data_IF_141598445678
#
_entry.id   IF_141598445678
#
_cell.length_a   1.000
_cell.length_b   1.000
_cell.length_c   1.000
_cell.angle_alpha   90.00
_cell.angle_beta   90.00
_cell.angle_gamma   90.00
#
_symmetry.space_group_name_H-M   'P 1'
#
loop_
_entity.id
_entity.type
_entity.pdbx_description
1 polymer ?
#
# COMPACT_ATOMS: atom_id res chain seq x y z
N UNK A 1 -25.42 -7.52 -34.57
CA UNK A 1 -24.83 -7.53 -33.25
C UNK A 1 -24.66 -6.19 -32.91
N UNK A 2 -25.71 -5.51 -32.03
CA UNK A 2 -25.81 -4.10 -31.38
C UNK A 2 -25.25 -3.87 -30.72
N UNK A 3 -24.07 -2.82 -30.28
CA UNK A 3 -22.77 -2.50 -29.26
C UNK A 3 -23.63 -1.75 -28.54
N UNK A 4 -23.88 -2.25 -27.44
CA UNK A 4 -24.57 -1.49 -26.16
C UNK A 4 -23.85 0.00 -25.99
N UNK A 5 -24.75 0.96 -25.86
CA UNK A 5 -24.07 2.39 -25.34
C UNK A 5 -23.62 1.96 -24.40
N UNK A 6 -22.86 2.25 -23.23
CA UNK A 6 -22.52 2.25 -21.92
C UNK A 6 -23.19 3.95 -21.56
N UNK A 7 -23.82 3.58 -20.75
CA UNK A 7 -24.81 4.86 -19.90
C UNK A 7 -23.05 5.78 -19.13
N UNK A 8 -23.56 6.90 -19.80
CA UNK A 8 -22.62 7.92 -19.26
C UNK A 8 -22.50 7.93 -17.60
N UNK A 9 -21.94 7.54 -17.08
CA UNK A 9 -21.58 7.40 -15.62
C UNK A 9 -21.02 6.60 -14.76
N UNK A 10 -20.95 5.13 -15.28
CA UNK A 10 -20.62 4.18 -14.65
C UNK A 10 -18.96 4.09 -14.27
N UNK A 11 -18.67 3.40 -13.33
CA UNK A 11 -16.89 3.61 -13.34
C UNK A 11 -16.72 2.45 -14.06
N UNK A 12 -15.67 2.92 -15.03
CA UNK A 12 -15.38 1.35 -16.01
C UNK A 12 -14.90 0.11 -14.75
N UNK A 13 -14.90 -1.66 -15.29
CA UNK A 13 -14.98 -2.04 -15.00
C UNK A 13 -12.65 -2.23 -14.61
N UNK A 14 -12.11 -2.42 -13.52
CA UNK A 14 -11.16 -2.76 -13.51
C UNK A 14 -10.19 -3.66 -14.40
N UNK A 15 -11.14 -4.41 -15.06
CA UNK A 15 -11.20 -5.88 -16.04
C UNK A 15 -11.39 -4.97 -17.62
N UNK A 16 -12.34 -4.05 -17.46
CA UNK A 16 -12.02 -3.72 -18.87
C UNK A 16 -11.72 -2.00 -19.54
N UNK A 17 -9.92 -2.89 -19.37
CA UNK A 17 -9.30 -1.30 -19.84
C UNK A 17 -7.92 -1.87 -21.10
N UNK A 18 -7.52 -0.91 -21.87
CA UNK A 18 -6.49 -1.01 -22.70
C UNK A 18 -5.12 -1.18 -22.10
N UNK A 19 -4.49 -2.48 -22.64
CA UNK A 19 -2.94 -2.34 -22.27
C UNK A 19 -2.90 -3.72 -21.85
N UNK A 20 -1.67 -3.82 -21.06
CA UNK A 20 -1.03 -5.09 -20.67
C UNK A 20 -0.62 -5.27 -19.14
N UNK A 21 -0.74 -6.87 -19.04
CA UNK A 21 -0.63 -7.12 -17.73
C UNK A 21 0.63 -8.12 -17.90
N UNK A 22 1.11 -8.24 -17.25
CA UNK A 22 2.93 -9.32 -17.10
C UNK A 22 1.77 -10.45 -16.31
N UNK A 23 1.88 -11.44 -16.71
CA UNK A 23 1.10 -12.83 -16.23
C UNK A 23 2.20 -14.01 -16.59
N UNK A 24 2.45 -14.74 -15.68
CA UNK A 24 3.42 -15.72 -15.93
C UNK A 24 4.29 -15.89 -17.04
N UNK A 25 5.33 -14.71 -16.74
CA UNK A 25 6.41 -15.01 -17.53
C UNK A 25 6.52 -13.78 -18.79
N UNK A 26 5.30 -13.42 -18.84
CA UNK A 26 4.50 -12.84 -20.60
C UNK A 26 4.15 -11.48 -20.50
N UNK A 27 3.91 -10.55 -21.34
CA UNK A 27 2.87 -9.33 -21.00
C UNK A 27 1.40 -10.18 -22.19
N UNK A 28 0.60 -10.27 -21.16
CA UNK A 28 -0.78 -10.92 -22.23
C UNK A 28 -1.30 -9.41 -22.50
N UNK A 29 -2.50 -9.24 -22.86
CA UNK A 29 -3.46 -8.18 -23.32
C UNK A 29 -4.40 -7.97 -22.02
N UNK A 30 -4.35 -6.89 -21.31
CA UNK A 30 -5.14 -6.52 -19.91
C UNK A 30 -6.52 -7.45 -20.02
N UNK A 31 -7.65 -7.46 -20.71
CA UNK A 31 -8.92 -8.16 -20.47
C UNK A 31 -8.82 -9.80 -20.51
N UNK A 32 -7.43 -10.19 -20.83
CA UNK A 32 -7.24 -11.74 -21.33
C UNK A 32 -6.37 -12.35 -19.84
N UNK A 33 -6.46 -11.28 -18.97
CA UNK A 33 -5.61 -11.52 -17.30
C UNK A 33 -6.46 -12.17 -16.79
N UNK A 34 -7.28 -13.80 -17.07
CA UNK A 34 -8.14 -13.93 -16.29
C UNK A 34 -7.49 -14.86 -15.54
N UNK A 35 -8.49 -15.61 -13.94
CA UNK A 35 -8.36 -16.77 -13.48
C UNK A 35 -9.25 -17.86 -13.27
N UNK A 36 -9.06 -19.30 -13.60
CA UNK A 36 -10.47 -19.92 -12.56
C UNK A 36 -11.29 -19.96 -11.73
N UNK A 37 -12.67 -19.29 -11.45
CA UNK A 37 -13.22 -19.79 -10.21
C UNK A 37 -12.70 -20.39 -9.37
N UNK A 38 -12.51 -21.71 -9.47
CA UNK A 38 -12.08 -22.82 -8.29
C UNK A 38 -10.35 -22.41 -8.13
N UNK A 39 -9.78 -21.06 -8.72
CA UNK A 39 -8.45 -20.84 -7.78
C UNK A 39 -8.10 -21.02 -6.72
N UNK A 40 -7.12 -21.55 -6.03
CA UNK A 40 -7.24 -21.77 -4.41
C UNK A 40 -7.45 -20.61 -3.67
N UNK A 41 -6.57 -19.55 -3.81
CA UNK A 41 -6.44 -18.42 -3.31
C UNK A 41 -7.50 -17.31 -3.68
N UNK A 42 -8.54 -17.64 -4.06
CA UNK A 42 -9.97 -17.22 -4.15
C UNK A 42 -10.67 -17.38 -3.04
N UNK A 43 -10.14 -18.74 -2.55
CA UNK A 43 -11.32 -19.59 -1.80
C UNK A 43 -10.69 -19.80 -0.09
N UNK A 44 -9.50 -19.81 -0.16
CA UNK A 44 -8.69 -19.72 0.81
C UNK A 44 -7.60 -18.35 1.75
N UNK A 45 -8.02 -17.11 0.55
CA UNK A 45 -7.08 -16.12 0.79
C UNK A 45 -5.58 -16.24 0.78
N UNK A 46 -5.29 -17.51 0.46
CA UNK A 46 -3.87 -17.34 0.45
C UNK A 46 -3.28 -17.04 -1.24
N UNK A 47 -2.90 -15.51 -0.91
CA UNK A 47 -1.98 -14.55 -1.98
C UNK A 47 -1.02 -13.63 -1.31
N UNK A 48 0.13 -14.15 -1.96
CA UNK A 48 0.54 -12.66 -1.59
C UNK A 48 0.74 -11.17 -2.10
N UNK A 49 0.71 -10.19 -2.00
CA UNK A 49 0.51 -9.40 -3.05
C UNK A 49 1.81 -7.91 -2.29
N UNK A 50 2.01 -6.52 -3.41
CA UNK A 50 2.38 -5.66 -3.23
C UNK A 50 1.43 -4.31 -4.08
N UNK A 51 1.45 -3.40 -3.50
CA UNK A 51 1.51 -1.85 -3.70
C UNK A 51 2.59 -1.08 -3.96
N UNK A 52 3.07 -1.01 -5.43
CA UNK A 52 4.37 -0.53 -5.51
C UNK A 52 3.72 0.76 -6.41
N UNK A 53 4.42 2.15 -6.39
CA UNK A 53 3.68 3.50 -7.19
C UNK A 53 5.12 4.21 -7.80
N UNK A 54 4.90 4.10 -8.90
CA UNK A 54 5.56 4.85 -9.85
C UNK A 54 4.71 6.44 -10.20
N UNK A 55 6.61 7.53 -10.59
CA UNK A 55 5.90 9.00 -10.37
C UNK A 55 6.82 9.18 -11.57
N UNK A 56 6.26 10.18 -11.60
CA UNK A 56 6.68 11.46 -12.92
C UNK A 56 7.67 11.98 -12.12
N UNK A 57 9.35 11.74 -12.20
CA UNK A 57 10.14 12.61 -11.73
C UNK A 57 11.01 13.00 -12.94
N UNK A 58 12.03 14.26 -12.43
CA UNK A 58 12.35 14.93 -13.01
C UNK A 58 13.84 13.83 -14.25
N UNK A 59 14.08 12.52 -13.63
CA UNK A 59 14.56 11.97 -14.70
C UNK A 59 13.67 10.76 -15.25
N UNK A 60 12.42 11.22 -15.31
CA UNK A 60 11.81 10.59 -16.29
C UNK A 60 10.63 9.45 -15.19
N UNK A 61 9.77 8.72 -15.49
CA UNK A 61 8.94 7.66 -15.10
C UNK A 61 10.14 6.99 -13.95
N UNK A 62 9.76 6.87 -12.84
CA UNK A 62 10.40 6.16 -11.65
C UNK A 62 9.48 5.16 -10.90
N UNK A 63 9.99 3.99 -10.49
CA UNK A 63 9.15 3.45 -9.29
C UNK A 63 10.28 3.67 -8.33
N UNK A 64 9.38 4.07 -7.19
CA UNK A 64 9.81 4.15 -5.84
C UNK A 64 10.10 2.70 -5.14
N UNK A 65 11.12 2.60 -4.31
CA UNK A 65 11.70 1.84 -3.61
C UNK A 65 11.34 0.40 -4.32
N UNK A 66 11.50 0.04 -5.45
CA UNK A 66 11.39 -1.01 -6.31
C UNK A 66 11.44 -2.19 -5.56
N UNK A 67 13.20 -1.97 -4.94
CA UNK A 67 13.48 -3.24 -4.60
C UNK A 67 12.98 -3.94 -3.37
N UNK A 68 12.87 -2.52 -1.94
CA UNK A 68 12.24 -3.39 -0.90
C UNK A 68 10.67 -3.72 -0.96
N UNK A 69 10.38 -2.90 -1.71
CA UNK A 69 8.90 -3.64 -2.44
C UNK A 69 8.97 -4.91 -2.92
N UNK A 70 9.94 -5.44 -4.01
CA UNK A 70 10.15 -7.07 -4.15
C UNK A 70 10.51 -7.73 -2.81
N UNK A 71 11.24 -7.32 -2.22
CA UNK A 71 12.20 -8.21 -1.15
C UNK A 71 10.77 -8.48 -0.18
N UNK A 72 9.96 -7.57 0.06
CA UNK A 72 8.93 -8.00 0.84
C UNK A 72 7.51 -8.85 0.30
N UNK A 73 7.38 -8.48 -0.97
CA UNK A 73 6.43 -9.22 -1.93
C UNK A 73 7.34 -10.92 -1.35
N UNK A 74 8.36 -11.57 -1.27
CA UNK A 74 8.97 -12.43 -1.32
C UNK A 74 9.34 -13.11 0.39
N UNK A 75 9.61 -12.29 1.14
CA UNK A 75 9.17 -12.17 2.81
C UNK A 75 7.96 -13.06 2.99
N UNK A 76 7.44 -11.95 2.33
CA UNK A 76 5.66 -12.40 2.51
C UNK A 76 5.19 -13.83 2.02
N UNK A 77 5.32 -14.41 0.69
CA UNK A 77 5.53 -15.62 0.14
C UNK A 77 6.38 -16.65 1.49
N UNK A 78 7.66 -16.39 1.76
CA UNK A 78 8.46 -17.17 2.36
C UNK A 78 7.79 -17.68 3.86
N UNK A 79 6.85 -16.48 4.57
CA UNK A 79 6.09 -16.57 5.73
C UNK A 79 4.82 -17.83 5.43
N UNK A 80 4.67 -18.01 4.31
CA UNK A 80 3.53 -19.06 3.99
C UNK A 80 4.04 -19.86 3.04
N UNK A 81 4.88 -20.04 3.38
CA UNK A 81 5.99 -21.38 2.56
C UNK A 81 5.42 -21.53 0.95
N UNK A 82 4.94 -20.31 0.18
CA UNK A 82 4.83 -20.06 -0.88
C UNK A 82 5.84 -20.06 -1.97
N UNK A 83 6.21 -20.97 -2.92
CA UNK A 83 7.49 -20.61 -3.91
C UNK A 83 7.73 -19.91 -4.85
N UNK A 84 7.84 -18.74 -5.19
CA UNK A 84 7.47 -17.81 -6.35
C UNK A 84 8.12 -18.19 -7.21
N UNK A 85 7.76 -18.83 -8.31
CA UNK A 85 8.72 -19.31 -9.73
C UNK A 85 9.43 -18.52 -10.63
N UNK A 86 10.02 -17.69 -9.68
CA UNK A 86 10.54 -16.55 -10.59
C UNK A 86 11.45 -15.51 -9.22
N UNK A 87 13.06 -15.49 -9.49
CA UNK A 87 13.87 -14.66 -9.13
C UNK A 87 12.91 -13.03 -8.91
N UNK A 88 13.62 -12.34 -7.71
CA UNK A 88 13.52 -10.99 -7.61
C UNK A 88 13.73 -10.17 -8.15
N UNK A 89 15.22 -10.24 -9.04
CA UNK A 89 15.51 -9.69 -10.44
C UNK A 89 14.34 -9.92 -11.34
N UNK A 90 13.67 -10.89 -11.78
CA UNK A 90 12.94 -10.97 -13.07
C UNK A 90 11.75 -10.49 -12.55
N UNK A 91 11.47 -10.70 -11.19
CA UNK A 91 9.82 -9.85 -10.67
C UNK A 91 10.35 -8.40 -10.59
N UNK A 92 11.34 -7.59 -10.19
CA UNK A 92 11.98 -6.36 -10.75
C UNK A 92 11.90 -5.55 -12.64
N UNK A 93 12.25 -6.30 -12.77
CA UNK A 93 11.95 -5.99 -14.36
C UNK A 93 10.82 -6.20 -14.76
N UNK A 94 10.03 -7.34 -14.65
CA UNK A 94 8.78 -7.66 -15.01
C UNK A 94 7.57 -6.36 -14.29
N UNK A 95 8.35 -5.88 -13.45
CA UNK A 95 7.17 -4.19 -13.06
C UNK A 95 7.96 -2.91 -14.01
N UNK A 96 9.34 -3.25 -14.00
CA UNK A 96 9.41 -1.98 -15.10
C UNK A 96 8.94 -2.01 -16.32
N UNK A 97 8.81 -3.66 -17.02
CA UNK A 97 8.13 -4.02 -18.51
C UNK A 97 6.70 -3.46 -18.03
N UNK A 98 6.28 -3.64 -17.30
CA UNK A 98 4.76 -3.37 -17.09
C UNK A 98 4.30 -1.99 -17.35
N UNK A 99 5.41 -1.13 -16.35
CA UNK A 99 4.97 0.22 -16.66
C UNK A 99 5.05 0.48 -18.21
N UNK A 100 6.20 0.24 -18.63
CA UNK A 100 6.79 0.57 -19.69
C UNK A 100 6.02 0.40 -21.01
N UNK A 101 5.42 -0.89 -20.76
CA UNK A 101 4.57 -1.57 -21.95
C UNK A 101 3.11 -0.46 -22.00
N UNK A 102 2.18 -0.11 -20.67
CA UNK A 102 1.65 0.57 -20.31
C UNK A 102 1.54 2.30 -20.88
N UNK A 103 2.80 2.83 -20.93
CA UNK A 103 3.46 4.01 -21.36
C UNK A 103 2.52 4.76 -20.23
N UNK A 104 2.93 4.37 -18.88
CA UNK A 104 2.16 5.08 -17.81
C UNK A 104 3.45 6.47 -17.07
N UNK A 105 3.06 7.17 -17.55
CA UNK A 105 3.96 8.75 -16.84
C UNK A 105 3.76 8.57 -14.78
N UNK A 106 2.67 7.86 -14.74
CA UNK A 106 2.65 7.54 -13.12
C UNK A 106 1.91 7.06 -12.67
N UNK A 107 1.61 5.65 -11.85
CA UNK A 107 0.92 4.98 -11.80
C UNK A 107 1.60 4.08 -10.35
N UNK A 108 -0.07 2.67 -9.89
CA UNK A 108 0.35 2.12 -9.37
C UNK A 108 0.41 0.87 -10.02
N UNK A 109 1.19 0.23 -8.93
CA UNK A 109 1.40 -1.10 -9.72
C UNK A 109 1.64 -2.29 -8.57
N UNK A 110 0.60 -3.24 -8.97
CA UNK A 110 0.09 -4.46 -8.23
C UNK A 110 1.10 -5.98 -8.66
N UNK A 111 1.59 -6.21 -8.02
CA UNK A 111 2.21 -7.43 -8.15
C UNK A 111 1.47 -8.31 -7.18
N UNK A 112 1.11 -9.57 -7.72
CA UNK A 112 0.42 -10.86 -6.48
C UNK A 112 1.15 -12.18 -7.18
N UNK A 113 1.08 -13.31 -6.18
CA UNK A 113 1.63 -14.30 -6.17
C UNK A 113 0.40 -14.95 -5.70
N UNK A 114 -0.18 -15.94 -6.46
CA UNK A 114 -1.23 -16.92 -5.69
C UNK A 114 -0.83 -18.40 -6.78
N UNK A 115 -1.35 -19.58 -5.55
CA UNK A 115 -2.36 -20.64 -6.07
C UNK A 115 -3.25 -20.69 -6.87
N UNK A 116 -3.03 -21.21 -7.74
CA UNK A 116 -3.55 -21.30 -8.89
C UNK A 116 -5.21 -22.74 -9.01
N UNK A 117 -5.59 -23.09 -10.21
CA UNK A 117 -6.71 -23.78 -9.71
C UNK A 117 -6.17 -25.56 -9.54
N UNK A 118 -4.98 -26.03 -9.57
CA UNK A 118 -4.72 -27.46 -10.11
C UNK A 118 -5.31 -28.19 -8.75
N UNK A 119 -5.79 -27.54 -7.84
CA UNK A 119 -5.77 -28.44 -6.56
C UNK A 119 -6.85 -27.25 -5.65
N UNK A 120 -7.77 -28.24 -4.78
CA UNK A 120 -8.65 -27.91 -4.21
C UNK A 120 -8.64 -28.29 -2.31
N UNK A 121 -8.85 -27.40 -1.38
CA UNK A 121 -8.65 -28.19 -0.53
C UNK A 121 -7.91 -26.79 0.40
N UNK A 122 -7.95 -27.18 1.79
CA UNK A 122 -7.09 -26.25 2.65
C UNK A 122 -5.71 -25.99 2.50
N UNK A 123 -4.85 -27.58 2.51
CA UNK A 123 -3.55 -27.79 2.07
C UNK A 123 -3.11 -27.15 0.07
N UNK A 124 -2.44 -26.19 0.21
CA UNK A 124 -2.12 -26.18 -0.99
C UNK A 124 -0.91 -26.64 -1.76
N UNK A 125 -0.44 -27.68 -1.65
CA UNK A 125 0.59 -28.51 -1.44
C UNK A 125 -0.20 -29.58 -3.37
N UNK A 126 1.03 -29.03 -4.39
CA UNK A 126 -0.05 -29.65 -5.42
C UNK A 126 -0.28 -28.67 -6.50
N UNK A 127 -0.54 -27.50 -5.80
CA UNK A 127 -1.29 -26.18 -6.95
C UNK A 127 -0.29 -25.42 -7.22
N UNK A 128 0.01 -24.71 -8.08
CA UNK A 128 1.10 -23.96 -8.95
C UNK A 128 0.83 -22.79 -8.17
N UNK A 129 1.91 -21.49 -7.84
CA UNK A 129 2.72 -20.36 -7.68
C UNK A 129 2.09 -19.83 -8.97
N UNK A 130 0.88 -18.51 -9.34
CA UNK A 130 0.73 -17.96 -10.40
C UNK A 130 1.22 -16.46 -9.89
N UNK A 131 1.80 -15.76 -11.27
CA UNK A 131 2.51 -14.43 -10.76
C UNK A 131 1.63 -13.16 -11.69
N UNK A 132 0.67 -12.31 -11.09
CA UNK A 132 0.63 -11.39 -11.82
C UNK A 132 1.10 -9.97 -11.97
N UNK A 133 1.45 -9.21 -12.50
CA UNK A 133 1.73 -7.73 -12.56
C UNK A 133 0.73 -6.69 -13.43
N UNK A 134 0.10 -6.09 -12.81
CA UNK A 134 -0.89 -4.88 -13.38
C UNK A 134 -0.31 -3.22 -12.59
N UNK A 135 -0.55 -2.56 -14.11
CA UNK A 135 -0.25 -1.27 -13.63
C UNK A 135 -1.60 -0.17 -14.32
N UNK A 136 -1.12 0.63 -13.20
CA UNK A 136 -2.55 1.22 -13.58
C UNK A 136 -2.57 2.86 -12.95
N UNK A 137 -3.17 3.55 -14.16
CA UNK A 137 -3.40 5.39 -13.22
C UNK A 137 -3.86 5.32 -12.21
N UNK A 138 -3.37 5.78 -10.83
CA UNK A 138 -4.11 5.93 -9.74
C UNK A 138 -3.98 7.21 -9.32
N UNK A 139 -4.68 8.05 -8.95
CA UNK A 139 -4.93 9.19 -8.20
C UNK A 139 -4.18 9.21 -6.84
N UNK A 140 -4.52 10.26 -6.03
CA UNK A 140 -4.37 10.28 -4.46
C UNK A 140 -5.75 9.39 -3.83
N UNK A 141 -4.87 8.16 -3.23
CA UNK A 141 -6.27 7.01 -2.87
C UNK A 141 -7.69 7.79 -1.93
N UNK A 142 -6.93 8.72 -0.68
CA UNK A 142 -8.30 9.50 -0.27
C UNK A 142 -8.52 10.56 -0.93
N UNK A 143 -8.48 11.08 -2.25
CA UNK A 143 -8.45 12.08 -2.68
C UNK A 143 -7.45 13.24 -2.53
N UNK A 144 -7.19 14.07 -3.37
CA UNK A 144 -6.36 15.32 -3.73
C UNK A 144 -6.75 16.46 -2.04
N UNK A 145 -7.97 16.70 -1.76
CA UNK A 145 -7.95 17.39 -0.24
C UNK A 145 -7.76 16.73 0.68
N UNK A 146 -7.42 15.03 1.08
CA UNK A 146 -7.05 14.73 2.06
C UNK A 146 -5.47 14.84 2.75
N UNK A 147 -4.72 14.86 1.47
CA UNK A 147 -3.77 15.61 1.39
C UNK A 147 -3.23 16.41 1.81
N UNK A 148 -3.95 18.17 1.63
CA UNK A 148 -3.99 18.95 1.78
C UNK A 148 -4.64 19.15 3.53
N UNK A 149 -5.62 19.11 3.57
CA UNK A 149 -6.73 19.07 4.62
C UNK A 149 -6.71 18.31 5.90
N UNK A 150 -6.64 17.04 5.64
CA UNK A 150 -6.27 15.93 6.75
C UNK A 150 -7.85 14.97 6.54
N UNK A 151 -7.68 13.84 6.63
CA UNK A 151 -9.17 13.19 6.65
C UNK A 151 -9.49 12.81 8.31
N UNK A 152 -10.59 12.79 8.57
CA UNK A 152 -11.53 12.20 9.72
C UNK A 152 -11.03 10.37 9.78
N UNK A 153 -10.80 10.54 10.54
CA UNK A 153 -10.62 8.95 11.21
C UNK A 153 -11.46 8.53 12.08
N UNK A 154 -11.80 6.82 12.22
CA UNK A 154 -13.09 6.74 13.40
C UNK A 154 -11.97 5.10 13.54
N UNK A 155 -11.89 5.35 15.05
CA UNK A 155 -11.49 3.87 15.88
C UNK A 155 -11.70 2.59 15.46
N UNK A 156 -11.71 1.54 14.56
CA UNK A 156 -12.78 0.37 14.75
C UNK A 156 -13.06 -0.18 15.99
N UNK A 157 -14.08 -0.73 15.81
CA UNK A 157 -14.47 -1.75 16.44
C UNK A 157 -14.06 -3.28 16.42
N UNK A 158 -13.63 -3.30 15.16
CA UNK A 158 -12.75 -4.76 14.97
C UNK A 158 -11.20 -4.36 15.59
N UNK A 159 -10.63 -5.38 16.27
CA UNK A 159 -9.76 -5.60 16.39
C UNK A 159 -8.17 -5.99 15.26
N UNK A 160 -7.58 -5.47 15.17
CA UNK A 160 -6.15 -6.05 14.32
C UNK A 160 -5.83 -7.09 14.82
N UNK A 161 -5.88 -8.62 13.82
CA UNK A 161 -5.65 -9.71 13.76
C UNK A 161 -4.55 -10.44 14.93
N UNK A 162 -4.75 -10.86 15.94
CA UNK A 162 -3.55 -11.43 16.95
C UNK A 162 -1.94 -11.90 16.29
N UNK A 163 -1.14 -11.69 16.23
CA UNK A 163 0.16 -12.12 15.71
C UNK A 163 0.41 -13.63 15.44
N UNK A 164 -0.47 -14.20 16.49
CA UNK A 164 -0.51 -15.80 15.92
C UNK A 164 -1.92 -16.70 15.61
N UNK A 165 -2.41 -15.93 14.72
CA UNK A 165 -3.83 -16.04 14.37
C UNK A 165 -3.48 -16.05 12.40
N UNK A 166 -2.64 -14.67 12.21
CA UNK A 166 -2.11 -14.58 11.00
C UNK A 166 -0.80 -13.50 11.29
N UNK A 167 0.20 -14.00 10.18
CA UNK A 167 1.60 -13.01 10.36
C UNK A 167 1.48 -11.89 9.98
N UNK A 168 1.63 -10.91 10.57
CA UNK A 168 1.38 -9.30 10.56
C UNK A 168 2.65 -8.87 9.41
N UNK A 169 3.46 -9.57 9.49
CA UNK A 169 4.45 -9.33 8.65
C UNK A 169 4.28 -9.83 7.03
N UNK A 170 3.69 -10.24 6.90
CA UNK A 170 3.41 -11.02 5.83
C UNK A 170 2.06 -9.90 5.06
N UNK A 171 2.47 -9.25 3.47
CA UNK A 171 1.58 -8.67 2.91
C UNK A 171 0.68 -9.87 1.90
N UNK A 172 -0.43 -10.62 2.71
CA UNK A 172 -1.42 -11.53 2.38
C UNK A 172 -3.10 -10.84 2.03
N UNK A 173 -3.54 -11.62 1.44
CA UNK A 173 -4.70 -11.42 0.71
C UNK A 173 -5.57 -11.76 2.13
N UNK A 174 -5.27 -12.69 2.29
CA UNK A 174 -6.32 -13.36 3.47
C UNK A 174 -6.28 -12.88 4.94
N UNK A 175 -5.90 -11.20 5.37
CA UNK A 175 -5.59 -10.86 6.31
C UNK A 175 -6.38 -9.49 5.89
N UNK A 176 -6.83 -8.91 4.72
CA UNK A 176 -7.49 -8.24 4.29
C UNK A 176 -8.88 -7.97 4.48
N UNK A 177 -10.30 -8.76 4.95
CA UNK A 177 -11.11 -8.90 5.04
C UNK A 177 -11.54 -8.23 6.24
N UNK A 178 -10.09 -7.85 7.78
CA UNK A 178 -10.38 -7.28 8.67
C UNK A 178 -10.33 -6.01 8.50
N UNK A 179 -9.22 -5.89 7.08
CA UNK A 179 -9.11 -4.49 7.11
C UNK A 179 -10.41 -3.55 5.93
N UNK A 180 -11.02 -4.17 5.55
CA UNK A 180 -12.27 -4.24 5.01
C UNK A 180 -13.43 -3.64 5.21
N UNK A 181 -13.57 -4.57 7.09
CA UNK A 181 -14.38 -4.40 7.88
C UNK A 181 -14.84 -3.14 8.82
N UNK A 182 -13.21 -2.54 9.04
CA UNK A 182 -12.79 -1.39 9.70
C UNK A 182 -13.09 -0.22 8.31
N UNK A 183 -12.70 -0.08 7.37
CA UNK A 183 -12.84 1.06 6.27
C UNK A 183 -14.62 1.17 5.99
N UNK A 184 -15.23 -0.33 5.69
CA UNK A 184 -17.06 -0.16 5.83
C UNK A 184 -17.44 0.36 7.00
N UNK A 185 -17.25 0.34 8.31
CA UNK A 185 -17.37 0.67 9.54
C UNK A 185 -17.11 1.83 9.53
N UNK A 186 -16.07 2.47 9.27
CA UNK A 186 -15.95 3.74 9.16
C UNK A 186 -16.04 4.69 8.70
N UNK A 187 -16.47 4.20 7.36
CA UNK A 187 -16.95 4.97 5.92
C UNK A 187 -19.83 4.87 5.83
N UNK A 188 -19.74 3.70 7.06
CA UNK A 188 -21.26 4.06 6.98
C UNK A 188 -21.08 4.98 8.29
N UNK A 189 -20.20 5.43 9.12
CA UNK A 189 -20.17 6.37 10.25
C UNK A 189 -19.93 7.81 9.25
N UNK A 190 -19.38 8.01 8.28
CA UNK A 190 -19.17 9.73 7.78
C UNK A 190 -17.22 9.70 7.95
N UNK A 191 -17.20 8.50 8.10
CA UNK A 191 -15.22 9.10 8.48
C UNK A 191 -14.85 8.40 7.09
N UNK A 192 -13.33 8.58 6.84
CA UNK A 192 -12.82 8.87 5.52
C UNK A 192 -11.54 7.55 5.83
N UNK A 193 -11.44 6.84 6.95
CA UNK A 193 -10.92 5.80 7.37
C UNK A 193 -10.71 5.55 8.33
N UNK A 194 -10.59 4.12 8.82
CA UNK A 194 -10.75 3.54 10.19
C UNK A 194 -9.12 3.10 10.55
N UNK A 195 -9.36 3.39 11.95
CA UNK A 195 -7.79 3.07 13.02
C UNK A 195 -8.09 1.81 13.64
N UNK A 196 -7.05 0.55 13.76
CA UNK A 196 -7.54 -0.57 14.21
C UNK A 196 -6.21 -1.12 15.21
N UNK A 197 -7.15 -0.85 16.41
CA UNK A 197 -6.25 -1.10 17.71
C UNK A 197 -5.96 -2.94 16.99
N UNK A 198 -4.74 -3.15 18.66
CA UNK A 198 -4.58 -4.41 18.68
C UNK A 198 -5.55 -4.90 19.80
N UNK A 199 -5.40 -6.95 19.81
CA UNK A 199 -6.41 -7.19 20.92
C UNK A 199 -5.83 -6.80 21.99
N UNK A 200 -4.98 -6.49 22.51
CA UNK A 200 -4.99 -5.13 23.96
C UNK A 200 -5.35 -4.47 24.09
N UNK A 201 -5.67 -3.41 23.20
CA UNK A 201 -6.12 -2.39 23.06
C UNK A 201 -5.39 -1.24 22.47
N UNK A 202 -4.07 -1.56 22.32
CA UNK A 202 -3.54 -0.52 21.96
C UNK A 202 -3.08 -0.18 20.30
N UNK A 203 -2.87 1.29 19.89
CA UNK A 203 -3.17 1.48 18.35
C UNK A 203 -1.99 0.26 17.78
N UNK A 204 -2.95 -0.30 16.48
CA UNK A 204 -1.93 -0.81 15.37
C UNK A 204 -1.49 0.14 14.44
N UNK A 205 -2.34 0.49 13.24
CA UNK A 205 -2.07 0.94 12.27
C UNK A 205 -3.59 1.29 11.66
N UNK A 206 -3.85 2.03 10.57
CA UNK A 206 -4.83 1.75 10.01
C UNK A 206 -5.14 0.79 8.86
N UNK A 207 -6.22 1.24 8.25
CA UNK A 207 -6.97 -0.32 7.25
C UNK A 207 -6.07 -1.01 6.35
N UNK A 208 -5.01 0.25 5.71
CA UNK A 208 -3.88 0.15 4.94
C UNK A 208 -2.93 0.95 5.64
N UNK A 209 -2.61 1.54 6.22
CA UNK A 209 -1.45 2.24 6.25
C UNK A 209 -0.78 2.19 7.82
N UNK A 210 0.03 3.00 7.60
CA UNK A 210 0.69 2.83 9.09
C UNK A 210 0.65 3.99 9.87
N UNK A 211 0.31 4.39 10.98
CA UNK A 211 -0.05 5.66 12.01
C UNK A 211 1.52 6.22 12.66
N UNK A 212 1.48 7.77 12.12
CA UNK A 212 2.70 8.16 13.75
C UNK A 212 1.86 9.63 14.47
N UNK A 213 1.82 9.89 15.41
CA UNK A 213 1.43 10.71 16.24
C UNK A 213 2.54 11.64 16.70
N UNK A 214 2.42 13.10 16.42
CA UNK A 214 3.56 14.06 17.33
C UNK A 214 3.12 14.58 18.50
N UNK A 215 3.83 14.89 19.54
CA UNK A 215 3.56 15.43 20.81
C UNK A 215 5.33 15.68 21.04
N UNK A 216 4.79 17.12 21.22
CA UNK A 216 6.27 18.02 22.04
C UNK A 216 6.88 17.83 21.20
N UNK A 217 6.84 17.77 19.77
CA UNK A 217 8.35 17.85 18.62
C UNK A 217 8.87 16.28 18.27
N UNK A 218 7.96 15.52 19.16
CA UNK A 218 8.74 14.49 19.20
C UNK A 218 7.79 13.61 18.01
N UNK A 219 8.37 12.54 17.29
CA UNK A 219 7.54 12.05 16.17
C UNK A 219 7.27 10.06 17.16
N UNK A 220 6.37 9.44 17.42
CA UNK A 220 5.78 8.99 18.27
C UNK A 220 5.20 7.70 16.76
N UNK A 221 5.64 6.22 16.94
CA UNK A 221 5.05 5.55 16.25
C UNK A 221 4.72 4.33 17.13
N UNK A 222 3.81 3.37 16.81
CA UNK A 222 3.20 2.36 17.40
C UNK A 222 4.57 1.44 17.17
N UNK A 223 4.63 0.84 18.22
CA UNK A 223 5.99 -0.88 18.50
C UNK A 223 5.16 -1.83 17.39
N UNK A 224 5.72 -2.20 16.42
CA UNK A 224 5.38 -2.99 14.97
C UNK A 224 5.18 -4.53 16.14
N UNK A 225 4.43 -4.94 16.73
CA UNK A 225 3.51 -6.10 17.03
C UNK A 225 2.62 -6.58 15.91
N UNK A 226 1.06 -5.83 15.69
CA UNK A 226 0.30 -6.03 14.85
C UNK A 226 0.24 -5.13 13.63
N UNK A 227 0.88 -4.83 12.84
CA UNK A 227 1.00 -3.97 12.10
C UNK A 227 2.09 -4.64 11.21
N UNK A 228 1.61 -4.21 9.56
CA UNK A 228 2.91 -4.21 8.51
C UNK A 228 3.58 -3.36 8.43
N UNK A 229 5.39 -3.79 8.32
CA UNK A 229 6.53 -3.22 8.60
C UNK A 229 6.55 -2.20 7.08
N UNK A 230 5.87 -0.81 7.34
CA UNK A 230 5.31 -0.55 5.83
C UNK A 230 6.97 0.45 4.82
N UNK A 231 6.82 0.52 3.67
CA UNK A 231 7.68 0.71 3.35
C UNK A 231 8.05 2.54 3.71
N UNK A 232 6.85 2.87 3.42
CA UNK A 232 6.62 4.54 3.56
C UNK A 232 6.94 4.99 4.34
N UNK A 233 6.39 3.79 5.72
CA UNK A 233 6.47 4.72 7.26
C UNK A 233 8.42 4.30 7.76
N UNK A 234 9.08 3.45 7.18
CA UNK A 234 10.25 3.18 7.35
C UNK A 234 10.94 4.15 6.56
N UNK A 235 10.87 4.42 4.65
CA UNK A 235 11.06 6.06 4.59
C UNK A 235 10.73 7.48 5.20
N UNK A 236 9.55 7.48 5.98
CA UNK A 236 9.52 8.87 6.57
C UNK A 236 9.94 8.96 8.16
N UNK A 237 10.63 7.59 8.68
CA UNK A 237 11.09 7.30 9.72
C UNK A 237 12.84 8.30 9.17
N UNK A 238 13.17 7.95 8.29
CA UNK A 238 14.86 8.38 7.41
C UNK A 238 14.42 9.72 7.49
N UNK A 239 13.28 9.88 6.55
CA UNK A 239 13.44 11.10 6.52
C UNK A 239 13.07 12.37 7.89
N UNK A 240 12.15 11.90 8.79
CA UNK A 240 11.86 12.79 9.97
C UNK A 240 13.39 12.79 10.39
N UNK A 241 14.05 11.95 10.59
CA UNK A 241 15.56 11.62 11.50
C UNK A 241 16.43 12.71 10.63
N UNK A 242 16.34 12.58 9.67
CA UNK A 242 17.33 13.91 8.79
C UNK A 242 16.70 15.27 9.14
N UNK A 243 15.48 15.56 9.17
CA UNK A 243 14.62 17.17 9.65
C UNK A 243 15.36 17.43 11.04
N UNK A 244 15.71 16.25 11.99
CA UNK A 244 16.36 16.69 12.60
C UNK A 244 15.16 16.29 13.99
N UNK A 245 14.07 15.66 13.78
CA UNK A 245 12.87 14.99 14.53
C UNK A 245 13.13 13.83 15.06
N UNK A 246 13.46 13.93 16.29
CA UNK A 246 13.32 12.60 17.29
C UNK A 246 12.22 11.73 16.93
N UNK A 247 12.33 10.86 16.32
CA UNK A 247 11.67 9.53 16.32
C UNK A 247 11.55 8.71 16.99
N UNK A 248 10.53 8.45 17.83
CA UNK A 248 10.24 7.02 19.35
C UNK A 248 9.24 6.09 18.68
N UNK A 249 9.19 4.96 19.56
CA UNK A 249 8.21 3.84 19.08
C UNK A 249 8.09 3.77 20.40
N UNK A 250 6.38 3.13 20.82
CA UNK A 250 6.33 2.94 21.92
C UNK A 250 4.60 2.48 21.73
N UNK A 251 4.24 1.73 22.87
CA UNK A 251 2.78 1.24 22.80
C UNK A 251 2.02 2.31 22.95
N UNK A 252 1.02 3.12 21.86
CA UNK A 252 0.67 4.10 22.33
C UNK A 252 -1.07 3.43 22.26
N UNK A 253 -1.97 4.97 23.06
CA UNK A 253 -3.36 4.34 23.38
C UNK A 253 -4.24 5.63 22.30
N UNK A 254 -5.45 4.88 22.40
CA UNK A 254 -6.38 6.24 21.32
C UNK A 254 -5.96 7.85 22.20
N UNK A 255 -5.92 7.55 23.37
CA UNK A 255 -5.90 8.86 24.00
C UNK A 255 -4.64 9.86 24.10
N UNK A 256 -3.44 9.13 23.58
CA UNK A 256 -2.20 9.73 22.91
C UNK A 256 -2.52 10.48 21.54
N UNK A 257 -3.77 9.56 20.80
CA UNK A 257 -3.98 10.15 19.66
C UNK A 257 -4.93 11.32 20.24
N UNK A 258 -5.95 11.45 20.65
CA UNK A 258 -6.59 12.93 21.00
C UNK A 258 -6.16 13.73 21.59
N UNK A 259 -4.81 13.30 22.68
CA UNK A 259 -4.01 14.79 23.05
C UNK A 259 -2.94 15.33 22.04
N UNK A 260 -2.64 14.84 20.95
CA UNK A 260 -1.53 15.05 19.96
C UNK A 260 -1.76 16.17 19.51
N UNK A 261 -0.39 16.61 19.18
CA UNK A 261 -0.29 17.88 18.31
C UNK A 261 -0.39 17.56 16.93
N UNK A 262 0.24 16.54 16.28
CA UNK A 262 -0.47 15.90 14.85
C UNK A 262 -0.54 14.58 15.12
N UNK A 263 -1.12 14.18 13.66
CA UNK A 263 -1.43 12.57 13.50
C UNK A 263 -1.14 12.28 11.78
N UNK A 264 -0.70 11.46 11.54
CA UNK A 264 -0.35 11.30 10.20
C UNK A 264 -0.36 10.07 9.54
N UNK A 265 -0.81 9.45 8.45
CA UNK A 265 -0.82 7.63 7.99
C UNK A 265 0.15 7.92 7.21
N UNK A 266 0.66 6.80 6.60
CA UNK A 266 1.51 6.89 5.59
C UNK A 266 1.55 5.51 5.23
N UNK A 267 1.27 5.15 3.93
CA UNK A 267 1.53 4.46 3.26
C UNK A 267 1.67 4.33 1.23
N UNK A 268 1.56 3.26 0.88
CA UNK A 268 2.16 3.51 -0.98
C UNK A 268 1.22 4.44 -1.62
N UNK A 269 -0.45 3.88 -1.15
CA UNK A 269 -0.98 4.68 -1.94
C UNK A 269 -1.83 6.00 -1.46
N UNK A 270 -1.86 5.83 0.13
CA UNK A 270 -1.95 7.25 0.90
C UNK A 270 -0.13 8.16 0.93
N UNK A 271 0.55 8.02 0.67
CA UNK A 271 1.80 8.53 0.93
C UNK A 271 1.83 9.18 2.12
N UNK A 272 1.53 10.22 2.29
CA UNK A 272 2.04 11.27 4.05
C UNK A 272 0.27 11.81 3.69
N UNK A 273 -0.42 10.91 4.51
CA UNK A 273 -2.33 11.99 4.54
C UNK A 273 -1.95 12.33 6.16
N UNK A 274 -2.37 13.54 5.76
CA UNK A 274 -2.61 14.08 7.99
C UNK A 274 -4.00 13.61 8.24
N UNK A 275 -4.04 13.20 9.70
CA UNK A 275 -5.28 12.88 10.49
C UNK A 275 -5.68 14.14 10.78
N UNK A 276 -6.98 15.18 11.03
CA UNK A 276 -7.75 15.90 11.63
C UNK A 276 -8.59 15.73 12.27
N UNK A 277 -8.93 14.61 12.94
CA UNK A 277 -9.83 14.36 14.02
C UNK A 277 -10.03 12.85 13.60
N UNK A 278 -9.83 12.55 15.20
CA UNK A 278 -10.20 11.14 15.39
C UNK A 278 -11.44 10.86 16.06
N UNK A 279 -12.68 10.37 16.12
CA UNK A 279 -13.67 9.95 16.84
C UNK A 279 -14.43 11.04 17.01
N UNK A 280 -14.41 11.94 16.37
CA UNK A 280 -15.33 13.16 16.60
C UNK A 280 -14.59 14.24 17.70
N UNK A 281 -13.29 13.71 18.09
CA UNK A 281 -12.44 14.95 18.51
C UNK A 281 -10.87 15.52 17.22
N UNK A 282 -11.26 16.83 17.30
CA UNK A 282 -10.30 17.94 16.89
C UNK A 282 -8.69 17.01 16.95
N UNK A 283 -7.50 16.65 16.67
CA UNK A 283 -6.57 16.91 16.44
C UNK A 283 -5.34 18.06 16.46
N UNK A 284 -4.79 18.26 17.64
CA UNK A 284 -4.19 19.62 17.39
C UNK A 284 -5.17 20.89 16.98
N UNK A 285 -4.78 21.33 15.41
CA UNK A 285 -5.10 22.83 15.11
C UNK A 285 -6.34 22.12 13.82
N UNK A 286 -6.60 20.73 13.96
CA UNK A 286 -7.70 20.25 13.04
C UNK A 286 -7.01 20.32 11.34
N UNK A 287 -5.75 20.04 11.47
CA UNK A 287 -5.41 20.57 9.60
C UNK A 287 -3.35 19.95 10.30
N UNK A 288 -3.21 19.60 8.75
CA UNK A 288 -1.84 19.54 8.68
C UNK A 288 -0.86 20.50 9.73
N UNK A 289 -0.01 20.00 10.87
CA UNK A 289 0.59 20.63 11.47
C UNK A 289 2.30 20.62 10.62
N UNK A 290 2.91 21.65 11.50
CA UNK A 290 3.99 22.01 10.79
C UNK A 290 5.29 20.72 10.62
N UNK A 291 5.24 19.91 11.53
CA UNK A 291 5.90 18.58 11.46
C UNK A 291 5.16 17.89 10.47
N UNK A 292 4.16 17.67 10.54
CA UNK A 292 3.67 16.41 9.31
C UNK A 292 4.07 17.27 7.60
N UNK A 293 3.92 18.77 7.96
CA UNK A 293 4.27 19.48 6.28
C UNK A 293 5.38 19.12 5.93
N UNK A 294 6.34 19.18 6.78
CA UNK A 294 7.72 19.37 6.73
C UNK A 294 8.10 17.68 6.27
N UNK A 295 7.56 16.57 6.94
CA UNK A 295 7.65 15.40 6.39
C UNK A 295 6.92 14.98 5.34
N UNK A 296 5.80 15.78 4.87
CA UNK A 296 5.25 15.57 3.64
C UNK A 296 6.08 16.35 2.68
N UNK A 297 6.67 17.33 2.96
CA UNK A 297 7.63 18.17 1.69
C UNK A 297 8.25 17.07 1.11
N UNK A 298 9.32 16.89 2.18
CA UNK A 298 10.48 15.74 1.89
C UNK A 298 10.05 14.60 1.39
N UNK A 299 9.26 14.07 1.54
CA UNK A 299 8.60 12.67 0.74
C UNK A 299 8.31 13.14 -0.69
N UNK A 300 7.77 13.98 -0.74
CA UNK A 300 7.26 14.59 -2.16
C UNK A 300 8.34 15.05 -2.76
N UNK A 301 9.44 15.73 -2.12
CA UNK A 301 10.72 16.34 -2.66
C UNK A 301 11.83 14.56 -3.21
N UNK A 302 11.57 13.57 -2.44
CA UNK A 302 12.00 12.11 -2.99
C UNK A 302 11.86 11.70 -3.49
N UNK A 303 9.93 11.35 -4.33
CA UNK A 303 9.64 10.23 -5.08
C UNK A 303 9.28 11.54 -6.52
N UNK A 304 9.47 12.70 -6.50
CA UNK A 304 9.32 13.72 -7.60
C UNK A 304 11.29 13.55 -8.15
N UNK A 305 12.18 13.20 -7.30
CA UNK A 305 13.59 13.58 -7.96
C UNK A 305 14.67 14.32 -7.26
N UNK A 306 13.39 15.66 -7.09
CA UNK A 306 13.89 16.53 -6.35
C UNK A 306 15.25 16.55 -5.36
N UNK A 307 15.28 15.47 -4.60
CA UNK A 307 16.30 15.11 -3.75
C UNK A 307 17.11 14.31 -4.67
N UNK A 308 18.06 14.93 -4.77
CA UNK A 308 19.16 14.34 -5.30
C UNK A 308 20.07 13.13 -4.57
N UNK A 309 19.68 13.63 -3.19
CA UNK A 309 20.37 12.41 -2.29
C UNK A 309 20.28 10.99 -2.51
N UNK A 310 18.72 11.11 -2.50
CA UNK A 310 17.82 9.86 -2.44
C UNK A 310 17.43 9.51 -3.88
N UNK A 311 17.71 9.67 -4.54
CA UNK A 311 17.66 9.45 -6.24
C UNK A 311 17.84 7.50 -6.23
N UNK A 312 18.58 6.83 -5.28
CA UNK A 312 19.25 5.58 -5.47
C UNK A 312 17.72 4.84 -4.77
N UNK A 313 16.55 5.42 -4.20
CA UNK A 313 15.51 5.24 -4.06
C UNK A 313 14.34 5.12 -5.25
N UNK A 314 15.00 5.47 -6.31
CA UNK A 314 13.97 5.64 -7.57
C UNK A 314 15.13 4.98 -8.59
N UNK A 315 13.95 3.86 -9.00
CA UNK A 315 14.41 2.82 -9.97
C UNK A 315 13.56 3.42 -11.67
N UNK A 316 14.45 3.89 -12.07
CA UNK A 316 13.87 4.21 -13.61
C UNK A 316 13.40 3.68 -14.62
N UNK A 317 12.38 3.62 -14.92
CA UNK A 317 11.34 2.85 -16.01
C UNK A 317 12.00 3.61 -17.47
N UNK A 318 13.28 3.06 -17.90
CA UNK A 318 13.82 3.36 -18.79
C UNK A 318 13.35 2.52 -20.62
N UNK A 319 13.66 2.99 -21.31
CA UNK A 319 13.35 2.29 -22.77
C UNK A 319 14.55 1.48 -22.63
N UNK A 320 14.44 0.02 -22.66
CA UNK A 320 16.04 -0.53 -23.50
C UNK A 320 16.38 -0.04 -25.00
N UNK A 321 17.61 0.69 -24.36
CA UNK A 321 17.95 1.29 -25.63
C UNK A 321 18.09 -0.06 -26.56
N UNK A 322 17.88 0.26 -27.32
CA UNK A 322 17.83 -0.98 -28.48
C UNK A 322 19.41 -1.22 -29.01
N UNK A 323 19.96 -2.25 -28.89
CA UNK A 323 21.00 -3.08 -29.59
C UNK A 323 21.25 -2.79 -30.92
#
# INVERSE_FOLDING_TARGET
MAKAKAAAGAPLSMADRDGWIWHDGKLVPWRTATTHVLTHSLHYGLAVFEGVRAYKTEIGTAIFRLKEHTDRLFNSAHIYLMKIPYTRERLMQAQLEVVRANKHEACYVRPIAFYGSEKMGVSPVGAKVHVAIAAWPWGAYLGPEALAKGIRVKTSSYARHHINVTMARAKMSGTYPNSVLATLEATQHGYDEGLLLDVDGFVAEGAGENIFVVKNGIVWEPELTSALTGITRTSVIELATELGYEVRAKRLTRDDIYIADEAFFTGTAAEVTPIRELDGRQIGAGKAGPVTKAIQKAFFDVVTGKDRKRRHWLTPVKAKKGK
#
